data_IF_280926548027
#
_entry.id   IF_280926548027
#
_cell.length_a   1.000
_cell.length_b   1.000
_cell.length_c   1.000
_cell.angle_alpha   90.00
_cell.angle_beta   90.00
_cell.angle_gamma   90.00
#
_symmetry.space_group_name_H-M   'P 1'
#
loop_
_entity.id
_entity.type
_entity.pdbx_description
1 polymer ?
#
# COMPACT_ATOMS: atom_id res chain seq x y z
N UNK A 1 -21.87 3.04 13.33
CA UNK A 1 -21.70 4.16 12.69
C UNK A 1 -22.93 3.60 11.39
N UNK A 2 -23.70 4.30 11.18
CA UNK A 2 -24.43 4.29 9.70
C UNK A 2 -23.83 4.27 7.88
N UNK A 3 -24.35 3.26 7.51
CA UNK A 3 -23.25 2.83 5.76
C UNK A 3 -23.51 4.53 5.15
N UNK A 4 -24.37 5.09 5.71
CA UNK A 4 -24.85 6.56 5.08
C UNK A 4 -24.38 8.09 6.26
N UNK A 5 -24.26 8.80 5.58
CA UNK A 5 -24.14 10.12 6.75
C UNK A 5 -24.24 11.60 5.60
N UNK A 6 -25.25 12.51 5.71
CA UNK A 6 -25.54 13.43 4.66
C UNK A 6 -25.36 13.07 3.15
N UNK A 7 -25.81 12.22 2.99
CA UNK A 7 -25.58 12.06 1.53
C UNK A 7 -24.55 11.16 1.56
N UNK A 8 -23.49 10.92 2.01
CA UNK A 8 -21.92 10.25 1.60
C UNK A 8 -21.92 8.65 2.65
N UNK A 9 -21.50 8.10 1.13
CA UNK A 9 -21.22 6.58 1.67
C UNK A 9 -20.14 6.29 2.83
N UNK A 10 -20.37 5.87 4.32
CA UNK A 10 -19.02 5.33 4.84
C UNK A 10 -18.53 4.04 4.08
N UNK A 11 -17.23 4.28 4.04
CA UNK A 11 -16.66 3.00 3.86
C UNK A 11 -15.87 2.89 5.14
N UNK A 12 -16.18 1.61 5.93
CA UNK A 12 -15.24 1.01 7.17
C UNK A 12 -13.89 0.36 6.61
N UNK A 13 -12.82 1.28 7.27
CA UNK A 13 -11.56 0.34 6.99
C UNK A 13 -10.71 0.71 7.88
N UNK A 14 -9.43 -0.35 7.56
CA UNK A 14 -8.35 -0.45 8.45
C UNK A 14 -7.09 -0.27 7.63
N UNK A 15 -5.81 0.53 8.50
CA UNK A 15 -4.81 0.57 7.33
C UNK A 15 -3.88 -0.25 9.03
N UNK A 16 -3.95 -1.76 8.44
CA UNK A 16 -2.67 -3.21 9.02
C UNK A 16 -1.70 -3.09 8.94
N UNK A 17 -0.90 -3.11 9.75
CA UNK A 17 0.44 -3.51 10.10
C UNK A 17 0.63 -4.95 9.46
N UNK A 18 1.74 -4.37 8.32
CA UNK A 18 2.13 -6.07 7.50
C UNK A 18 3.65 -6.52 8.19
N UNK A 19 3.46 -7.85 9.09
CA UNK A 19 3.86 -8.25 10.41
C UNK A 19 5.50 -8.52 10.03
N UNK A 20 5.41 -9.54 8.87
CA UNK A 20 6.37 -10.59 8.80
C UNK A 20 6.82 -10.41 7.09
N UNK A 21 7.63 -11.27 7.09
CA UNK A 21 7.94 -12.03 5.43
C UNK A 21 7.06 -13.16 4.51
N UNK A 22 6.25 -13.77 5.78
CA UNK A 22 4.86 -14.12 5.05
C UNK A 22 4.38 -13.65 5.02
N UNK A 23 3.49 -12.43 5.00
CA UNK A 23 2.84 -11.59 4.70
C UNK A 23 1.85 -11.39 5.62
N UNK A 24 0.91 -11.58 7.09
CA UNK A 24 1.13 -12.02 7.87
C UNK A 24 0.53 -10.01 7.99
N UNK A 25 -0.65 -9.86 8.20
CA UNK A 25 -1.28 -8.38 9.00
C UNK A 25 -1.97 -8.66 10.18
N UNK A 26 -1.97 -7.51 10.82
CA UNK A 26 -2.33 -7.69 12.48
C UNK A 26 -4.20 -7.52 12.80
N UNK A 27 -4.49 -8.36 11.58
CA UNK A 27 -5.84 -8.11 11.88
C UNK A 27 -6.49 -9.74 11.54
N UNK A 28 -7.30 -10.32 11.96
CA UNK A 28 -7.66 -11.99 12.16
C UNK A 28 -8.89 -12.13 10.78
N UNK A 29 -9.03 -12.97 9.94
CA UNK A 29 -9.54 -13.09 9.12
C UNK A 29 -11.15 -12.78 8.91
N UNK A 30 -11.72 -12.96 10.09
CA UNK A 30 -13.04 -12.84 11.01
C UNK A 30 -13.31 -11.19 10.51
N UNK A 31 -12.12 -10.37 10.53
CA UNK A 31 -12.37 -9.01 11.03
C UNK A 31 -11.67 -8.27 9.72
N UNK A 32 -11.41 -9.12 9.09
CA UNK A 32 -10.79 -8.71 7.48
C UNK A 32 -12.04 -8.63 6.77
N UNK A 33 -12.96 -9.97 6.79
CA UNK A 33 -14.22 -10.11 5.58
C UNK A 33 -15.31 -9.25 6.19
N UNK A 34 -15.42 -8.46 7.18
CA UNK A 34 -15.95 -7.46 7.58
C UNK A 34 -15.80 -5.68 6.99
N UNK A 35 -14.89 -5.53 7.12
CA UNK A 35 -14.01 -4.27 6.18
C UNK A 35 -13.85 -4.38 4.64
N UNK A 36 -15.04 -3.35 4.34
CA UNK A 36 -14.73 -2.95 2.95
C UNK A 36 -13.62 -2.15 2.40
N UNK A 37 -12.51 -1.71 2.66
CA UNK A 37 -10.96 -1.46 2.57
C UNK A 37 -10.32 -1.69 3.57
N UNK A 38 -8.88 -2.76 3.22
CA UNK A 38 -7.79 -2.74 3.75
C UNK A 38 -6.76 -1.93 3.13
N UNK A 39 -5.74 -1.10 4.05
CA UNK A 39 -4.62 -0.31 3.47
C UNK A 39 -3.38 -1.44 4.40
N UNK A 40 -2.41 -2.16 3.66
CA UNK A 40 -1.51 -2.93 4.21
C UNK A 40 -0.23 -1.84 4.24
N UNK A 41 0.65 -1.34 5.50
CA UNK A 41 1.58 -0.63 5.52
C UNK A 41 2.67 -1.33 6.54
N UNK A 42 3.93 -1.23 5.86
CA UNK A 42 5.07 -1.29 7.07
C UNK A 42 5.27 -0.15 7.70
N UNK A 43 5.21 0.07 9.30
CA UNK A 43 5.47 0.85 10.20
C UNK A 43 6.70 0.54 11.27
N UNK A 44 7.34 1.61 11.65
CA UNK A 44 8.60 1.56 12.08
C UNK A 44 8.38 1.31 13.25
N UNK A 45 7.16 1.27 14.18
CA UNK A 45 7.52 0.20 15.56
C UNK A 45 6.96 -1.18 15.28
N UNK A 46 6.75 -1.85 13.98
CA UNK A 46 6.59 -3.05 13.96
C UNK A 46 7.56 -3.76 13.17
N UNK A 47 8.20 -2.77 12.35
CA UNK A 47 9.32 -3.96 11.44
C UNK A 47 10.72 -3.11 11.98
N UNK A 48 11.61 -3.75 11.63
CA UNK A 48 13.10 -3.26 12.29
C UNK A 48 13.64 -2.29 11.25
N UNK A 49 13.75 -1.06 11.05
CA UNK A 49 14.25 -0.36 10.44
C UNK A 49 15.83 -1.10 10.19
N UNK A 50 16.43 -0.71 8.86
CA UNK A 50 18.32 -1.69 8.41
C UNK A 50 18.02 -2.49 7.97
N UNK A 51 16.75 -3.20 7.73
CA UNK A 51 16.85 -4.52 6.84
C UNK A 51 16.76 -4.35 5.59
N UNK A 52 17.60 -5.44 5.12
CA UNK A 52 17.64 -5.79 3.21
C UNK A 52 16.63 -5.30 2.64
N UNK A 53 16.86 -4.38 1.10
CA UNK A 53 15.58 -4.25 0.82
C UNK A 53 14.91 -5.95 0.18
N UNK A 54 15.33 -6.19 0.14
CA UNK A 54 15.09 -7.73 -0.27
C UNK A 54 13.91 -8.18 0.99
N UNK A 55 14.10 -8.01 2.10
CA UNK A 55 13.06 -8.12 3.75
C UNK A 55 11.72 -7.08 2.98
N UNK A 56 12.13 -5.76 3.22
CA UNK A 56 10.84 -5.28 2.95
C UNK A 56 10.34 -5.47 1.59
N UNK A 57 10.86 -5.82 0.61
CA UNK A 57 9.97 -6.47 -0.65
C UNK A 57 9.23 -7.55 -0.82
N UNK A 58 9.88 -8.34 -0.25
CA UNK A 58 9.17 -9.53 0.24
C UNK A 58 7.73 -10.00 1.02
N UNK A 59 8.03 -9.09 2.57
CA UNK A 59 6.71 -8.71 3.02
C UNK A 59 5.56 -8.23 2.18
N UNK A 60 6.39 -6.73 1.27
CA UNK A 60 4.84 -6.30 0.69
C UNK A 60 4.67 -7.43 -0.35
N UNK A 61 5.20 -8.14 -1.37
CA UNK A 61 5.13 -9.25 -2.43
C UNK A 61 4.11 -10.16 -1.29
N UNK A 62 4.30 -10.56 -0.36
CA UNK A 62 3.64 -11.61 0.21
C UNK A 62 2.10 -11.18 0.82
N UNK A 63 2.09 -9.90 1.46
CA UNK A 63 0.68 -9.47 1.91
C UNK A 63 0.21 -9.22 0.93
N UNK A 64 0.03 -8.74 -0.69
CA UNK A 64 -0.42 -9.48 -1.57
C UNK A 64 -1.31 -10.44 -2.16
N UNK A 65 -0.57 -11.38 -1.26
CA UNK A 65 -1.48 -12.65 -1.32
C UNK A 65 -2.47 -12.74 -0.72
N UNK A 66 -2.87 -11.95 0.04
CA UNK A 66 -3.98 -12.06 0.92
C UNK A 66 -5.19 -11.58 -0.37
N UNK A 67 -6.07 -12.14 -0.37
CA UNK A 67 -7.59 -11.75 -1.09
C UNK A 67 -8.44 -10.45 -0.10
N UNK A 68 -8.47 -9.82 0.75
CA UNK A 68 -9.01 -9.17 1.66
C UNK A 68 -7.95 -8.03 1.60
N UNK A 69 -6.98 -8.31 0.79
CA UNK A 69 -5.69 -6.96 0.72
C UNK A 69 -6.23 -5.71 -0.15
N UNK A 70 -6.17 -4.56 0.08
CA UNK A 70 -6.75 -3.62 -0.99
C UNK A 70 -6.22 -2.69 -1.82
N UNK A 71 -4.91 -1.93 -0.80
CA UNK A 71 -4.01 -0.88 -1.15
C UNK A 71 -2.77 -1.39 -0.24
N UNK A 72 -2.14 -0.71 -0.89
CA UNK A 72 -0.37 -0.84 -0.25
C UNK A 72 -0.65 0.68 0.50
N UNK A 73 -0.03 0.68 1.83
CA UNK A 73 0.04 2.37 1.88
C UNK A 73 1.60 2.50 1.98
N UNK A 74 1.71 3.72 2.06
CA UNK A 74 3.19 5.03 1.52
C UNK A 74 4.27 4.21 0.92
N UNK A 75 4.19 3.05 0.34
CA UNK A 75 5.54 2.77 0.06
C UNK A 75 6.75 3.49 -0.28
N UNK A 76 6.22 4.10 -1.01
CA UNK A 76 7.35 5.32 -1.14
C UNK A 76 8.38 5.64 0.02
N UNK A 77 8.07 5.32 1.45
CA UNK A 77 8.97 5.91 2.27
C UNK A 77 10.53 5.47 2.15
N UNK A 78 11.22 6.42 2.10
CA UNK A 78 12.51 6.22 1.91
C UNK A 78 13.43 5.53 3.27
N UNK A 79 12.78 5.55 4.02
CA UNK A 79 13.43 4.66 5.00
C UNK A 79 13.30 3.03 5.10
N UNK A 80 12.27 2.80 4.11
CA UNK A 80 11.94 1.17 3.66
C UNK A 80 12.08 0.87 2.54
N UNK A 81 13.52 0.31 2.50
CA UNK A 81 13.74 0.32 0.93
C UNK A 81 13.43 -0.68 -0.03
N UNK A 82 12.81 -0.71 -1.21
CA UNK A 82 12.32 -1.56 -1.86
C UNK A 82 12.40 -1.94 -3.56
N UNK A 83 12.61 -2.73 -3.96
CA UNK A 83 12.27 -3.47 -5.54
C UNK A 83 10.93 -2.45 -6.17
N UNK A 84 10.80 -1.30 -6.22
CA UNK A 84 9.89 -0.79 -6.36
C UNK A 84 8.64 -1.50 -7.81
N UNK A 85 9.79 -1.87 -8.88
CA UNK A 85 9.29 -2.68 -9.94
C UNK A 85 8.45 -3.53 -9.58
N UNK A 86 9.42 -5.29 -8.64
CA UNK A 86 8.48 -6.17 -8.54
C UNK A 86 7.21 -5.62 -7.46
N UNK A 87 6.85 -4.70 -6.71
CA UNK A 87 5.85 -4.36 -6.14
C UNK A 87 4.87 -3.89 -7.32
N UNK A 88 5.14 -3.07 -7.73
CA UNK A 88 4.18 -2.54 -8.96
C UNK A 88 3.75 -3.85 -9.68
N UNK A 89 4.36 -4.56 -10.25
CA UNK A 89 3.99 -5.72 -11.31
C UNK A 89 3.13 -6.32 -10.13
N UNK A 90 3.45 -6.85 -9.24
CA UNK A 90 2.50 -7.66 -8.77
C UNK A 90 1.68 -7.36 -8.49
N UNK A 91 1.45 -5.59 -7.62
CA UNK A 91 0.11 -5.32 -7.36
C UNK A 91 -0.78 -4.93 -8.38
N UNK A 92 -0.49 -4.76 -9.65
CA UNK A 92 -1.35 -4.82 -11.11
C UNK A 92 -1.89 -6.62 -11.01
N UNK A 93 -1.09 -7.26 -11.02
CA UNK A 93 -1.56 -8.70 -11.28
C UNK A 93 -2.63 -8.74 -10.27
N UNK A 94 -2.52 -8.29 -9.18
CA UNK A 94 -3.21 -8.87 -7.78
C UNK A 94 -4.59 -7.80 -7.96
N UNK A 95 -4.69 -6.71 -8.89
CA UNK A 95 -5.58 -5.99 -8.73
C UNK A 95 -5.38 -5.06 -7.21
N UNK A 96 -4.38 -4.97 -6.61
CA UNK A 96 -3.76 -4.10 -5.66
C UNK A 96 -3.66 -2.35 -5.59
N UNK A 97 -3.94 -1.71 -5.28
CA UNK A 97 -4.03 -0.39 -5.01
C UNK A 97 -2.39 0.21 -4.18
N UNK A 98 -1.62 1.44 -5.10
CA UNK A 98 -1.20 2.13 -4.49
C UNK A 98 -1.43 3.29 -4.03
N UNK A 99 -1.23 3.66 -2.66
CA UNK A 99 -1.01 4.49 -2.06
C UNK A 99 0.10 5.67 -2.59
N UNK A 100 -0.26 6.83 -3.01
CA UNK A 100 0.65 7.76 -2.86
C UNK A 100 -0.41 9.28 -1.40
N UNK A 101 0.66 8.83 -0.44
CA UNK A 101 0.61 9.76 0.55
C UNK A 101 0.81 10.98 0.47
N UNK A 102 0.19 12.21 0.83
CA UNK A 102 0.40 13.50 0.68
C UNK A 102 1.20 13.47 2.06
N UNK A 103 1.41 13.31 3.06
CA UNK A 103 2.31 13.46 4.28
C UNK A 103 3.23 12.96 3.78
N UNK A 104 3.43 12.18 3.02
CA UNK A 104 4.65 11.71 2.75
C UNK A 104 5.87 12.56 2.32
N UNK A 105 5.20 13.80 1.53
CA UNK A 105 6.16 14.79 1.21
C UNK A 105 6.76 15.84 2.20
N UNK A 106 6.45 15.57 3.02
CA UNK A 106 6.67 16.63 4.49
C UNK A 106 8.39 15.88 4.81
N UNK A 107 8.73 17.75 5.64
CA UNK A 107 10.29 17.81 5.93
C UNK A 107 10.56 16.04 6.53
N UNK A 108 9.74 15.68 6.98
CA UNK A 108 10.12 14.19 7.94
C UNK A 108 10.29 12.99 6.93
N UNK A 109 9.94 13.03 5.71
CA UNK A 109 9.82 11.69 4.67
C UNK A 109 11.18 12.87 3.46
N UNK A 110 11.91 13.34 3.65
CA UNK A 110 12.63 13.61 2.66
C UNK A 110 13.55 12.71 1.55
N UNK A 111 12.98 12.67 0.18
CA UNK A 111 13.13 11.63 -0.26
C UNK A 111 12.06 11.22 -1.18
N UNK A 112 10.82 10.55 -0.51
CA UNK A 112 9.58 10.22 -0.97
C UNK A 112 9.29 10.68 -1.87
N UNK A 113 9.60 11.93 -2.81
CA UNK A 113 9.11 12.44 -3.93
C UNK A 113 9.57 11.75 -4.86
N UNK A 114 10.97 11.49 -4.87
CA UNK A 114 12.02 10.79 -5.81
C UNK A 114 11.16 9.15 -5.91
N UNK A 115 10.71 8.45 -4.98
CA UNK A 115 10.56 7.25 -4.62
C UNK A 115 9.41 7.48 -5.75
N UNK A 116 8.14 7.89 -4.78
CA UNK A 116 6.77 8.18 -5.11
C UNK A 116 6.77 8.32 -6.84
N UNK A 117 7.38 9.30 -7.23
CA UNK A 117 7.73 9.71 -8.54
C UNK A 117 7.57 8.46 -9.30
N UNK A 118 8.80 7.90 -8.74
CA UNK A 118 9.33 6.32 -9.45
C UNK A 118 8.25 5.46 -9.67
N UNK A 119 7.70 5.58 -8.23
CA UNK A 119 6.09 4.40 -8.52
C UNK A 119 5.44 5.00 -9.33
N UNK A 120 4.68 5.98 -9.61
CA UNK A 120 3.62 6.45 -10.21
C UNK A 120 4.55 6.72 -11.45
N UNK A 121 5.72 6.59 -11.96
CA UNK A 121 5.96 6.62 -13.69
C UNK A 121 5.98 4.91 -13.85
N UNK A 122 6.19 4.36 -13.37
CA UNK A 122 6.25 2.83 -13.48
C UNK A 122 4.17 2.03 -13.30
N UNK A 123 3.72 2.67 -12.50
CA UNK A 123 2.33 2.33 -12.83
C UNK A 123 2.06 2.93 -13.91
N UNK A 124 1.97 4.33 -14.43
CA UNK A 124 2.01 4.47 -15.39
C UNK A 124 2.26 3.98 -17.16
N UNK A 125 3.90 3.35 -17.16
CA UNK A 125 4.00 2.58 -17.74
C UNK A 125 3.55 1.25 -18.01
N UNK A 126 3.46 0.46 -16.47
CA UNK A 126 2.74 -1.09 -16.93
C UNK A 126 1.42 -1.23 -17.27
N UNK A 127 0.35 -0.25 -17.51
CA UNK A 127 -0.90 0.47 -17.47
C UNK A 127 -0.65 0.22 -19.09
N UNK A 128 -0.02 1.32 -19.20
CA UNK A 128 -0.15 1.32 -21.49
C UNK A 128 0.24 -0.08 -21.71
N UNK A 129 1.06 -0.58 -21.20
CA UNK A 129 1.77 -2.44 -21.94
C UNK A 129 -0.03 -3.25 -21.74
N UNK A 130 -0.76 -2.83 -21.03
CA UNK A 130 -1.88 -4.19 -21.33
C UNK A 130 -3.34 -3.33 -20.77
N UNK A 131 -4.30 -3.31 -22.10
CA UNK A 131 -5.42 -2.83 -21.77
C UNK A 131 -6.22 -2.76 -21.26
N UNK A 132 -6.58 -4.14 -20.08
CA UNK A 132 -7.18 -4.41 -18.68
C UNK A 132 -6.13 -4.47 -17.65
N UNK A 133 -7.39 -3.98 -16.46
CA UNK A 133 -7.04 -3.88 -14.99
C UNK A 133 -5.86 -2.51 -14.61
N UNK A 134 -6.94 -2.20 -13.57
CA UNK A 134 -6.83 -0.52 -13.14
C UNK A 134 -5.97 -0.46 -11.92
N UNK A 135 -4.26 0.04 -12.16
CA UNK A 135 -3.62 0.82 -11.43
C UNK A 135 -4.00 1.87 -11.16
N UNK A 136 -4.84 2.26 -9.78
CA UNK A 136 -5.05 3.64 -9.81
C UNK A 136 -4.54 3.88 -8.60
N UNK A 137 -3.44 4.96 -7.87
CA UNK A 137 -3.00 6.14 -6.63
C UNK A 137 -3.80 6.48 -6.64
N UNK A 138 -4.64 6.04 -5.26
CA UNK A 138 -4.97 7.05 -3.79
C UNK A 138 -3.98 7.89 -3.75
N UNK A 139 -4.82 9.47 -3.63
CA UNK A 139 -3.93 10.31 -2.98
C UNK A 139 -4.79 10.62 -1.49
N UNK A 140 -4.14 10.45 -0.96
CA UNK A 140 -5.02 10.60 0.82
C UNK A 140 -4.46 12.12 0.95
N UNK A 141 -5.36 13.38 1.27
CA UNK A 141 -4.91 14.43 1.53
C UNK A 141 -5.63 14.39 2.97
N UNK A 142 -4.62 14.52 3.83
CA UNK A 142 -4.96 14.93 5.26
C UNK A 142 -5.05 16.46 5.04
N UNK A 143 -5.94 17.13 5.88
CA UNK A 143 -6.31 18.72 6.30
C UNK A 143 -5.55 18.56 7.39
#
# INVERSE_FOLDING_TARGET
MPRELYGVTMLYGCEANILDESGNIDLSIEKQEKLDIIIGSLHDPVVEIGESLETYTKMFLKAMDNPNLHILGHIGNPKLHIYEEEIVKKAKDKNILIEINNKSFSVKRKGSDVICKKIALLCKELRRKCQYNFLAILVFCKN
#
